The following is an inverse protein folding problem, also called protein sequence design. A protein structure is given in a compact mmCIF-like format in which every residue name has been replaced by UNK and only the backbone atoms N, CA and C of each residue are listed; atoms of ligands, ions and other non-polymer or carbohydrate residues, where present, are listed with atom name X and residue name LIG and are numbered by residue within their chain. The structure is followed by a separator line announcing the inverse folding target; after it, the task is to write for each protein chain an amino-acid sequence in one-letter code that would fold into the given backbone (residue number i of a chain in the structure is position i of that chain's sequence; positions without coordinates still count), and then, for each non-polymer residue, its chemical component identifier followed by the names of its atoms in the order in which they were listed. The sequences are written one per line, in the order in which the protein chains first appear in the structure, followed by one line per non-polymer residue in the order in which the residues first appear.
data_IF_608737940248
#
_entry.id   IF_608737940248
#
_cell.length_a   1.000
_cell.length_b   1.000
_cell.length_c   1.000
_cell.angle_alpha   90.00
_cell.angle_beta   90.00
_cell.angle_gamma   90.00
#
_symmetry.space_group_name_H-M   'P 1'
#
loop_
_entity.id
_entity.type
_entity.pdbx_description
1 polymer ?
#
# COMPACT_ATOMS: atom_id res chain seq x y z
N UNK A 1 14.88 30.15 0.10
CA UNK A 1 15.50 28.96 1.10
C UNK A 1 14.12 27.77 1.36
N UNK A 2 14.73 26.68 0.70
CA UNK A 2 12.99 25.65 0.99
C UNK A 2 13.31 24.81 2.63
N UNK A 3 14.18 25.09 3.23
CA UNK A 3 14.74 24.42 4.62
C UNK A 3 15.84 24.85 5.14
N UNK A 4 15.62 25.26 6.33
CA UNK A 4 17.01 25.73 7.43
C UNK A 4 18.50 24.42 6.84
N UNK A 5 19.11 25.02 6.61
CA UNK A 5 20.22 24.00 6.05
C UNK A 5 20.56 23.92 4.88
N UNK A 6 19.41 23.98 3.83
CA UNK A 6 19.69 24.21 2.40
C UNK A 6 20.47 25.00 1.63
N UNK A 7 21.49 24.77 1.05
CA UNK A 7 22.14 25.83 0.27
C UNK A 7 21.67 25.80 -1.25
N UNK A 8 21.32 26.80 -1.62
CA UNK A 8 21.10 26.80 -3.03
C UNK A 8 22.42 26.80 -4.15
N UNK A 9 22.79 25.19 -4.97
CA UNK A 9 23.31 24.99 -5.63
C UNK A 9 23.75 25.57 -7.24
N UNK A 10 22.45 26.38 -7.66
CA UNK A 10 22.47 27.27 -8.59
C UNK A 10 21.74 26.21 -9.63
N UNK A 11 21.46 26.81 -10.91
CA UNK A 11 20.66 26.08 -11.65
C UNK A 11 21.80 25.15 -12.71
N UNK A 12 22.93 25.48 -12.58
CA UNK A 12 23.93 24.84 -13.66
C UNK A 12 24.52 23.28 -13.32
N UNK A 13 23.86 22.62 -12.30
CA UNK A 13 24.55 21.26 -11.94
C UNK A 13 23.24 20.29 -12.20
N UNK A 14 21.85 20.92 -11.80
CA UNK A 14 20.77 20.18 -11.71
C UNK A 14 20.75 19.33 -13.01
N UNK A 15 21.28 18.72 -13.67
CA UNK A 15 20.80 17.14 -14.42
C UNK A 15 19.81 16.79 -13.83
N UNK A 16 18.48 17.85 -14.57
CA UNK A 16 16.78 17.07 -14.30
C UNK A 16 16.47 15.82 -14.02
N UNK A 17 16.77 15.48 -12.99
CA UNK A 17 16.63 13.66 -13.47
C UNK A 17 15.52 13.61 -14.25
N UNK A 18 15.80 12.21 -15.45
CA UNK A 18 14.41 11.97 -16.32
C UNK A 18 13.55 11.41 -15.26
N UNK A 19 12.60 11.86 -15.88
CA UNK A 19 10.99 10.76 -14.35
C UNK A 19 11.26 9.72 -15.45
N UNK A 20 12.14 8.98 -15.62
CA UNK A 20 11.79 7.47 -16.57
C UNK A 20 10.42 6.23 -15.97
N UNK A 21 10.18 6.60 -14.98
CA UNK A 21 9.01 5.87 -14.32
C UNK A 21 7.83 6.44 -14.39
N UNK A 22 7.81 7.48 -14.53
CA UNK A 22 6.40 8.34 -14.90
C UNK A 22 5.76 8.84 -13.23
N UNK A 23 6.79 8.77 -12.44
CA UNK A 23 5.91 9.11 -10.82
C UNK A 23 5.38 10.37 -11.22
N UNK A 24 4.60 10.45 -10.47
CA UNK A 24 3.73 12.07 -10.71
C UNK A 24 4.18 13.10 -9.56
N UNK A 25 3.71 12.49 -8.26
CA UNK A 25 3.38 12.68 -6.94
C UNK A 25 3.29 11.58 -6.36
N UNK A 26 3.52 11.84 -4.54
CA UNK A 26 3.00 10.99 -3.45
C UNK A 26 1.74 10.90 -3.51
N UNK A 27 0.63 9.83 -3.80
CA UNK A 27 -0.50 9.82 -3.66
C UNK A 27 -1.33 9.74 -2.04
N UNK A 28 -0.32 8.96 -1.44
CA UNK A 28 -0.77 8.95 0.41
C UNK A 28 0.33 8.16 0.82
N UNK A 29 0.25 8.42 1.96
CA UNK A 29 1.31 7.59 2.83
C UNK A 29 0.11 6.83 4.38
N UNK A 30 0.95 5.46 4.27
CA UNK A 30 0.40 5.02 5.36
C UNK A 30 1.28 4.60 6.90
N UNK A 31 0.60 4.57 7.79
CA UNK A 31 1.39 4.41 9.33
C UNK A 31 0.65 3.41 9.78
N UNK A 32 1.40 2.40 10.41
CA UNK A 32 0.99 1.66 11.71
C UNK A 32 1.34 2.16 13.11
N UNK A 33 0.63 1.49 14.02
CA UNK A 33 0.45 1.83 15.63
C UNK A 33 0.05 0.46 16.43
N UNK A 34 0.21 0.56 17.82
CA UNK A 34 -0.67 0.05 18.14
C UNK A 34 -2.30 0.37 18.53
N UNK A 35 -2.22 1.89 18.60
CA UNK A 35 -3.39 2.72 18.37
C UNK A 35 -3.39 3.63 17.66
N UNK A 36 -4.35 4.10 17.27
CA UNK A 36 -4.29 5.25 15.84
C UNK A 36 -4.88 6.63 16.74
N UNK A 37 -5.88 6.74 17.66
CA UNK A 37 -6.49 7.73 17.96
C UNK A 37 -5.38 8.92 18.37
N UNK A 38 -4.41 8.76 18.94
CA UNK A 38 -3.86 9.69 18.96
C UNK A 38 -2.99 11.00 17.97
N UNK A 39 -2.78 10.00 16.62
CA UNK A 39 -2.06 10.75 15.20
C UNK A 39 -3.45 11.08 15.19
N UNK A 40 -4.54 10.11 14.94
CA UNK A 40 -5.95 11.02 13.82
C UNK A 40 -6.26 12.30 14.83
N UNK A 41 -6.27 12.09 16.19
CA UNK A 41 -6.94 13.31 16.87
C UNK A 41 -6.16 14.64 16.45
N UNK A 42 -3.96 14.12 16.23
CA UNK A 42 -3.51 15.11 15.93
C UNK A 42 -3.53 16.33 14.31
N UNK A 43 -3.85 14.93 13.39
CA UNK A 43 -4.52 15.26 11.93
C UNK A 43 -5.35 16.08 11.96
N UNK A 44 -6.25 15.61 12.63
CA UNK A 44 -7.75 16.74 12.80
C UNK A 44 -7.33 18.13 13.22
N UNK A 45 -7.09 17.66 14.54
CA UNK A 45 -7.12 18.54 15.62
C UNK A 45 -5.66 19.56 15.12
N UNK A 46 -4.73 19.41 15.22
CA UNK A 46 -3.82 20.41 14.67
C UNK A 46 -3.70 20.84 13.26
N UNK A 47 -3.72 19.99 12.15
CA UNK A 47 -3.47 20.16 11.23
C UNK A 47 -5.05 20.48 10.10
N UNK A 48 -5.94 20.23 10.38
CA UNK A 48 -7.62 21.07 10.66
C UNK A 48 -7.43 19.71 8.96
N UNK A 49 -7.28 18.52 8.96
CA UNK A 49 -7.26 16.95 8.44
C UNK A 49 -8.78 17.14 8.34
N UNK A 50 -9.86 16.77 7.52
CA UNK A 50 -11.25 15.81 7.70
C UNK A 50 -10.72 14.32 7.46
N UNK A 51 -11.99 13.64 8.09
CA UNK A 51 -12.15 12.10 7.72
C UNK A 51 -12.70 11.86 6.48
N UNK A 52 -11.90 10.84 5.63
CA UNK A 52 -11.99 10.66 3.91
C UNK A 52 -12.42 9.34 3.59
N UNK A 53 -12.27 8.39 4.64
CA UNK A 53 -12.45 7.05 4.23
C UNK A 53 -12.11 5.94 5.49
N UNK A 54 -13.19 5.07 5.97
CA UNK A 54 -12.54 4.59 7.21
C UNK A 54 -12.81 2.85 7.21
N UNK A 55 -12.08 1.88 7.72
CA UNK A 55 -12.67 0.19 7.54
C UNK A 55 -12.40 -0.28 9.02
N UNK A 56 -12.66 -1.56 8.65
CA UNK A 56 -12.70 -2.03 9.98
C UNK A 56 -12.43 -3.62 9.02
N UNK A 57 -11.59 -4.38 9.09
CA UNK A 57 -11.13 -5.63 8.04
C UNK A 57 -10.65 -6.83 8.95
N UNK A 58 -11.15 -7.91 9.08
CA UNK A 58 -10.39 -9.31 9.92
C UNK A 58 -10.49 -10.26 8.06
N UNK A 59 -9.54 -11.13 8.67
CA UNK A 59 -9.22 -12.35 7.69
C UNK A 59 -10.28 -13.87 8.02
N UNK A 60 -10.85 -13.41 9.22
CA UNK A 60 -11.80 -14.47 9.70
C UNK A 60 -12.93 -15.12 8.39
N UNK A 61 -13.25 -14.20 7.61
CA UNK A 61 -13.84 -14.50 6.51
C UNK A 61 -13.28 -15.75 5.45
N UNK A 62 -12.32 -15.73 5.85
CA UNK A 62 -11.04 -17.31 5.12
C UNK A 62 -10.91 -18.18 6.06
N UNK A 63 -10.64 -18.20 7.74
CA UNK A 63 -10.33 -19.12 8.31
C UNK A 63 -11.59 -19.28 9.17
N UNK A 64 -12.05 -20.88 8.60
CA UNK A 64 -13.15 -21.43 9.47
C UNK A 64 -12.99 -21.18 11.44
N UNK A 65 -11.61 -21.10 11.85
CA UNK A 65 -10.92 -20.80 13.04
C UNK A 65 -11.21 -19.36 13.67
N UNK A 66 -12.32 -18.84 14.38
CA UNK A 66 -12.51 -17.61 14.83
C UNK A 66 -11.42 -17.52 15.90
N UNK A 67 -10.12 -18.20 16.29
CA UNK A 67 -9.00 -18.02 17.21
C UNK A 67 -8.00 -17.89 16.35
N UNK A 68 -7.95 -17.89 15.14
CA UNK A 68 -6.64 -17.15 14.62
C UNK A 68 -7.26 -16.23 13.36
N UNK A 69 -6.15 -15.33 12.86
CA UNK A 69 -6.52 -14.60 12.03
C UNK A 69 -5.69 -13.14 11.92
N UNK A 70 -5.65 -12.25 11.05
CA UNK A 70 -5.24 -10.96 11.71
C UNK A 70 -6.12 -9.92 10.95
N UNK A 71 -6.17 -8.69 11.34
CA UNK A 71 -7.56 -7.74 11.61
C UNK A 71 -6.76 -6.71 11.69
N UNK A 72 -7.40 -5.14 10.79
CA UNK A 72 -7.20 -3.89 10.97
C UNK A 72 -8.06 -3.42 11.20
N UNK A 73 -7.82 -2.05 11.40
CA UNK A 73 -9.14 -0.80 11.39
C UNK A 73 -8.01 -0.27 11.00
N UNK A 74 -8.58 0.81 9.70
CA UNK A 74 -8.59 1.88 9.20
C UNK A 74 -8.82 3.54 9.25
N UNK A 75 -8.78 4.30 9.69
CA UNK A 75 -8.88 5.50 9.22
C UNK A 75 -7.67 6.43 8.41
N UNK A 76 -8.65 7.13 7.45
CA UNK A 76 -7.97 8.39 6.22
C UNK A 76 -8.37 8.76 6.66
N UNK A 77 -7.22 10.19 6.44
CA UNK A 77 -7.89 11.62 6.76
C UNK A 77 -7.01 12.25 5.81
N UNK A 78 -8.21 13.35 5.40
CA UNK A 78 -7.30 14.41 4.53
C UNK A 78 -7.36 15.61 4.13
N UNK A 79 -6.35 16.17 3.60
CA UNK A 79 -6.38 17.56 3.47
C UNK A 79 -7.48 17.88 2.00
N UNK A 80 -8.71 18.70 2.06
CA UNK A 80 -9.23 18.83 0.94
C UNK A 80 -8.91 19.35 -0.05
N UNK A 81 -8.09 20.37 0.05
CA UNK A 81 -7.37 21.63 -0.79
C UNK A 81 -6.22 20.95 -1.63
N UNK A 82 -5.01 20.60 -0.91
CA UNK A 82 -3.83 19.73 -0.91
C UNK A 82 -4.14 18.80 -1.47
N UNK A 83 -5.55 17.99 -1.26
CA UNK A 83 -5.25 16.20 -1.66
C UNK A 83 -4.56 15.29 -0.68
N UNK A 84 -3.74 15.78 0.05
CA UNK A 84 -2.59 14.77 0.37
C UNK A 84 -3.67 13.93 1.37
N UNK A 85 -3.03 12.70 1.73
CA UNK A 85 -4.19 11.68 2.29
C UNK A 85 -3.38 10.77 3.30
N UNK A 86 -3.34 10.33 4.23
CA UNK A 86 -2.79 9.42 5.60
C UNK A 86 -3.73 8.79 6.10
N UNK A 87 -3.08 7.50 5.38
CA UNK A 87 -3.75 5.88 6.34
C UNK A 87 -3.23 5.92 7.21
N UNK A 88 -3.98 5.33 8.56
CA UNK A 88 -3.59 4.89 9.43
C UNK A 88 -4.37 4.07 10.04
N UNK A 89 -3.55 2.50 10.72
CA UNK A 89 -3.78 1.50 10.74
C UNK A 89 -3.51 1.23 12.09
N UNK A 90 -4.43 0.40 13.17
CA UNK A 90 -4.13 -0.34 14.38
C UNK A 90 -5.00 -1.35 13.86
N UNK A 91 -4.35 -2.74 14.77
CA UNK A 91 -5.15 -4.20 15.08
C UNK A 91 -6.18 -3.68 15.39
N UNK A 92 -6.70 -4.61 14.78
CA UNK A 92 -8.79 -5.23 15.31
C UNK A 92 -8.51 -5.77 16.56
N UNK A 93 -8.89 -5.85 17.29
CA UNK A 93 -9.49 -6.76 18.99
C UNK A 93 -10.63 -7.92 18.30
N UNK A 94 -10.35 -9.36 18.71
CA UNK A 94 -9.38 -9.76 19.81
C UNK A 94 -7.74 -9.89 19.74
N UNK A 95 -7.75 -10.12 18.30
CA UNK A 95 -6.50 -10.85 17.73
C UNK A 95 -5.22 -10.07 17.63
N UNK A 96 -5.22 -9.25 18.50
CA UNK A 96 -4.26 -8.08 18.83
C UNK A 96 -2.76 -8.27 18.56
N UNK A 97 -2.34 -9.52 19.00
CA UNK A 97 -0.56 -9.41 18.93
C UNK A 97 -0.32 -10.44 17.47
N UNK A 98 -1.27 -11.38 16.54
CA UNK A 98 -1.39 -12.14 15.71
C UNK A 98 -1.48 -10.88 14.23
N UNK A 99 -2.00 -9.84 14.61
CA UNK A 99 -2.21 -8.65 13.93
C UNK A 99 -0.41 -8.71 12.66
N UNK A 100 -0.94 -8.28 11.54
CA UNK A 100 0.25 -7.82 10.81
C UNK A 100 0.60 -6.33 11.25
N UNK A 101 -0.13 -5.55 11.44
CA UNK A 101 -0.06 -4.31 11.92
C UNK A 101 1.02 -4.25 13.60
N UNK A 102 0.78 -5.36 14.70
CA UNK A 102 1.44 -5.59 15.55
C UNK A 102 2.84 -5.97 15.17
N UNK A 103 2.87 -7.22 14.59
CA UNK A 103 4.36 -7.53 14.04
C UNK A 103 4.97 -6.13 13.27
N UNK A 104 4.24 -5.39 12.54
CA UNK A 104 5.46 -3.91 11.89
C UNK A 104 5.71 -3.53 12.97
N UNK A 105 4.57 -2.92 13.75
CA UNK A 105 5.29 -2.11 15.25
C UNK A 105 6.22 -2.96 15.85
N UNK A 106 6.68 -4.24 16.08
CA UNK A 106 7.47 -4.72 17.04
C UNK A 106 8.71 -4.62 16.01
N UNK A 107 8.21 -5.19 14.83
CA UNK A 107 9.58 -4.95 13.46
C UNK A 107 10.24 -3.66 13.27
N UNK A 108 9.74 -2.99 13.25
CA UNK A 108 9.95 -0.95 13.36
C UNK A 108 10.89 -1.06 14.60
N UNK A 109 10.25 -1.54 15.83
CA UNK A 109 10.72 -1.07 17.04
C UNK A 109 10.00 0.26 17.50
N UNK A 110 8.87 0.07 17.06
CA UNK A 110 7.40 1.34 17.12
C UNK A 110 6.35 1.33 16.13
N UNK A 111 5.25 2.39 16.11
CA UNK A 111 4.97 3.00 15.29
C UNK A 111 5.65 3.90 14.51
N UNK A 112 5.09 3.92 13.20
CA UNK A 112 5.94 4.58 12.07
C UNK A 112 5.20 4.20 10.55
N UNK A 113 5.51 4.76 9.50
CA UNK A 113 5.07 4.93 7.93
C UNK A 113 5.57 3.22 7.74
N UNK A 114 4.53 2.84 7.24
CA UNK A 114 4.58 1.10 6.66
C UNK A 114 4.77 1.51 5.42
N UNK A 115 4.53 2.21 4.74
CA UNK A 115 4.56 2.65 3.01
C UNK A 115 3.89 3.96 2.37
N UNK A 116 4.71 4.05 1.51
CA UNK A 116 4.51 5.24 0.30
C UNK A 116 3.73 4.52 -0.63
N UNK A 117 2.60 5.45 -1.41
CA UNK A 117 2.61 5.39 -2.64
C UNK A 117 2.69 6.41 -3.39
N UNK A 118 3.63 6.07 -4.64
CA UNK A 118 3.72 6.59 -5.44
C UNK A 118 2.79 7.11 -6.58
N UNK A 119 2.04 7.65 -6.76
CA UNK A 119 0.92 8.00 -8.52
C UNK A 119 1.95 7.79 -9.52
N UNK A 120 0.83 6.94 -10.45
CA UNK A 120 1.93 7.03 -12.00
C UNK A 120 0.81 7.36 -13.06
N UNK A 121 0.71 7.64 -14.38
CA UNK A 121 -0.03 7.69 -15.46
C UNK A 121 -0.17 6.37 -15.86
N UNK A 122 1.05 5.45 -16.06
CA UNK A 122 1.00 4.23 -16.49
C UNK A 122 1.72 3.20 -15.60
N UNK A 123 1.26 2.27 -14.92
CA UNK A 123 1.25 1.66 -13.99
C UNK A 123 1.83 0.41 -14.68
N UNK A 124 1.28 0.14 -15.83
CA UNK A 124 2.39 -1.34 -16.53
C UNK A 124 3.36 -0.84 -17.26
N UNK A 125 3.37 0.27 -18.13
CA UNK A 125 5.00 1.13 -18.07
C UNK A 125 5.69 1.10 -16.76
N UNK A 126 5.46 1.59 -15.98
CA UNK A 126 6.37 1.98 -14.80
C UNK A 126 6.92 1.00 -13.88
N UNK A 127 6.02 -0.24 -13.74
CA UNK A 127 6.26 -1.60 -13.19
C UNK A 127 7.30 -2.41 -14.11
N UNK A 128 7.65 -2.08 -15.63
CA UNK A 128 8.04 -2.95 -16.43
C UNK A 128 9.48 -1.92 -16.23
N UNK A 129 9.60 -0.68 -16.52
CA UNK A 129 10.84 -0.59 -15.62
C UNK A 129 11.33 -0.25 -14.85
N UNK A 130 10.86 -0.55 -13.86
CA UNK A 130 11.18 -0.91 -12.37
C UNK A 130 11.62 -2.00 -12.77
N UNK A 131 10.99 -3.00 -12.91
CA UNK A 131 11.72 -4.62 -12.87
C UNK A 131 12.92 -4.62 -14.07
N UNK A 132 13.19 -3.69 -14.84
CA UNK A 132 13.97 -4.49 -15.97
C UNK A 132 15.36 -3.54 -15.20
N UNK A 133 15.18 -2.78 -13.88
CA UNK A 133 16.41 -2.31 -13.04
C UNK A 133 16.73 -3.44 -11.77
N UNK A 134 15.83 -4.06 -11.83
CA UNK A 134 15.92 -5.14 -10.22
C UNK A 134 15.00 -4.81 -9.39
N UNK A 135 14.18 -4.16 -9.63
CA UNK A 135 13.20 -3.98 -8.38
C UNK A 135 11.90 -5.44 -8.42
N UNK A 136 12.29 -5.46 -6.89
CA UNK A 136 11.15 -6.42 -6.64
C UNK A 136 10.28 -6.38 -5.76
N UNK A 137 8.64 -6.85 -6.40
CA UNK A 137 7.83 -6.60 -5.86
C UNK A 137 7.24 -7.84 -5.14
N UNK A 138 5.97 -7.54 -4.09
CA UNK A 138 5.76 -8.85 -3.64
C UNK A 138 4.69 -9.60 -4.80
N UNK A 139 5.02 -11.03 -4.31
CA UNK A 139 4.10 -11.98 -5.40
C UNK A 139 2.58 -12.08 -4.94
N UNK A 140 1.99 -11.84 -6.11
CA UNK A 140 0.73 -12.23 -6.28
C UNK A 140 0.46 -13.26 -6.62
N UNK A 141 -0.60 -13.72 -6.08
CA UNK A 141 -0.93 -15.89 -6.70
C UNK A 141 -1.75 -15.44 -7.59
N UNK A 142 -1.89 -16.84 -8.66
CA UNK A 142 -2.02 -16.82 -9.91
C UNK A 142 -3.47 -17.73 -9.52
N UNK A 143 -4.10 -17.55 -8.60
CA UNK A 143 -5.21 -17.41 -8.13
C UNK A 143 -6.11 -16.29 -8.29
N UNK A 144 -5.45 -15.58 -7.54
CA UNK A 144 -6.03 -13.88 -7.65
C UNK A 144 -6.35 -13.30 -9.14
N UNK A 145 -5.83 -14.17 -10.10
CA UNK A 145 -6.10 -12.81 -11.73
C UNK A 145 -7.17 -14.39 -12.12
N UNK A 146 -7.05 -15.01 -11.63
CA UNK A 146 -8.20 -16.16 -11.77
C UNK A 146 -9.76 -15.79 -11.37
N UNK A 147 -10.00 -15.37 -10.51
CA UNK A 147 -11.01 -15.11 -9.83
C UNK A 147 -11.27 -13.53 -10.48
N UNK A 148 -10.23 -12.79 -10.81
CA UNK A 148 -10.48 -11.27 -11.20
C UNK A 148 -11.80 -11.16 -12.68
N UNK A 149 -11.93 -11.83 -12.95
CA UNK A 149 -13.13 -11.48 -13.81
C UNK A 149 -14.17 -11.13 -12.87
N UNK A 150 -15.01 -12.27 -12.47
CA UNK A 150 -15.49 -12.55 -11.29
C UNK A 150 -16.03 -11.54 -10.14
N UNK A 151 -14.97 -11.29 -9.82
CA UNK A 151 -14.72 -10.12 -9.40
C UNK A 151 -15.27 -8.97 -9.48
N UNK A 152 -14.71 -8.43 -10.69
CA UNK A 152 -14.72 -6.98 -11.55
C UNK A 152 -15.95 -6.82 -11.48
N UNK A 153 -16.44 -8.21 -12.48
CA UNK A 153 -18.29 -8.07 -12.19
C UNK A 153 -19.28 -7.86 -11.09
N UNK A 154 -18.69 -8.56 -9.73
CA UNK A 154 -19.29 -8.36 -9.20
C UNK A 154 -19.27 -6.50 -7.94
N UNK A 155 -18.31 -6.28 -8.58
CA UNK A 155 -18.08 -4.75 -8.50
C UNK A 155 -18.58 -3.90 -9.21
N UNK A 156 -19.16 -4.30 -10.27
CA UNK A 156 -19.63 -3.35 -11.43
C UNK A 156 -18.67 -2.48 -12.17
N UNK A 157 -17.56 -3.38 -12.53
CA UNK A 157 -16.20 -2.51 -13.28
C UNK A 157 -16.20 -3.19 -14.52
N UNK A 158 -16.46 -2.95 -15.71
CA UNK A 158 -16.43 -3.39 -17.18
C UNK A 158 -15.73 -2.78 -18.01
N UNK A 159 -14.67 -1.64 -17.81
CA UNK A 159 -13.80 -0.86 -18.42
C UNK A 159 -12.31 -0.84 -18.01
N UNK A 160 -11.42 -1.72 -17.83
CA UNK A 160 -11.02 -2.13 -17.52
C UNK A 160 -9.78 -2.07 -18.78
N UNK A 161 -8.88 -0.88 -18.91
CA UNK A 161 -8.40 -0.69 -19.90
C UNK A 161 -7.31 -2.00 -20.08
N UNK A 162 -6.81 -2.30 -19.14
CA UNK A 162 -5.72 -3.29 -19.33
C UNK A 162 -5.85 -4.55 -19.55
N UNK A 163 -5.12 -5.01 -19.89
CA UNK A 163 -5.73 -6.79 -20.33
C UNK A 163 -5.26 -7.36 -18.76
N UNK A 164 -5.88 -8.30 -19.01
CA UNK A 164 -5.84 -9.38 -17.56
C UNK A 164 -4.63 -10.07 -17.39
N UNK A 165 -4.20 -10.67 -18.47
CA UNK A 165 -2.71 -11.38 -18.77
C UNK A 165 -1.80 -10.38 -18.89
N UNK A 166 -1.92 -9.08 -18.65
CA UNK A 166 -0.59 -8.26 -18.65
C UNK A 166 -0.54 -8.00 -17.09
N UNK A 167 -1.56 -7.58 -17.06
CA UNK A 167 -1.89 -7.27 -14.99
C UNK A 167 -1.25 -8.71 -14.30
N UNK A 168 -1.59 -9.78 -14.53
CA UNK A 168 -0.98 -10.65 -14.63
C UNK A 168 0.56 -11.34 -14.46
N UNK A 169 1.02 -11.14 -15.85
CA UNK A 169 2.66 -11.26 -15.83
C UNK A 169 3.18 -9.89 -15.27
N UNK A 170 2.63 -8.76 -14.55
CA UNK A 170 3.33 -7.55 -13.79
C UNK A 170 2.88 -8.22 -12.63
N UNK A 171 1.90 -8.76 -12.14
CA UNK A 171 1.50 -8.77 -11.01
C UNK A 171 0.72 -7.56 -10.05
N UNK A 172 0.00 -6.68 -11.18
CA UNK A 172 -0.44 -5.57 -10.95
C UNK A 172 -1.65 -5.76 -10.36
N UNK A 173 -2.47 -5.12 -9.08
CA UNK A 173 -3.76 -5.64 -8.69
C UNK A 173 -4.41 -4.77 -9.12
N UNK A 174 -6.05 -4.99 -8.82
CA UNK A 174 -6.89 -4.25 -9.60
C UNK A 174 -8.31 -4.22 -8.56
N UNK A 175 -8.65 -3.17 -8.68
CA UNK A 175 -9.81 -3.03 -7.11
C UNK A 175 -10.55 -1.57 -7.23
N UNK A 176 -11.65 -1.11 -7.14
CA UNK A 176 -12.47 -0.03 -7.66
C UNK A 176 -14.34 -0.69 -7.20
N UNK A 177 -15.10 0.45 -7.62
CA UNK A 177 -16.27 0.39 -8.18
C UNK A 177 -17.06 0.89 -8.77
N UNK A 178 -18.39 0.16 -9.47
CA UNK A 178 -18.78 1.16 -10.22
C UNK A 178 -18.33 1.99 -11.80
N UNK A 179 -17.86 0.90 -12.47
CA UNK A 179 -16.77 1.83 -13.73
C UNK A 179 -16.04 2.82 -13.11
N UNK A 180 -15.28 2.98 -11.79
CA UNK A 180 -14.10 3.48 -11.64
C UNK A 180 -13.23 2.28 -10.94
N UNK A 181 -11.96 2.20 -11.06
CA UNK A 181 -11.34 1.34 -10.72
C UNK A 181 -9.85 2.16 -10.21
N UNK A 182 -8.81 1.40 -9.59
CA UNK A 182 -7.21 1.74 -9.76
C UNK A 182 -6.74 0.42 -9.14
N UNK A 183 -5.26 0.73 -9.69
CA UNK A 183 -4.20 -0.30 -10.24
C UNK A 183 -3.27 -0.36 -8.99
N UNK A 184 -2.46 -1.14 -8.17
CA UNK A 184 -1.66 -1.41 -7.09
C UNK A 184 -1.10 -2.08 -7.41
N UNK A 185 0.68 -1.97 -7.17
CA UNK A 185 1.27 -3.15 -6.68
C UNK A 185 2.45 -2.41 -5.47
N UNK A 186 2.99 -3.42 -4.79
CA UNK A 186 3.52 -3.51 -3.58
C UNK A 186 5.14 -3.87 -3.54
N UNK A 187 6.55 -2.96 -3.48
CA UNK A 187 7.63 -3.77 -3.45
C UNK A 187 7.77 -4.88 -2.45
N UNK A 188 8.87 -5.51 -2.49
CA UNK A 188 9.08 -5.91 -0.92
C UNK A 188 9.33 -5.35 0.31
N UNK A 189 9.49 -5.48 1.28
CA UNK A 189 10.08 -4.86 2.62
C UNK A 189 11.32 -4.21 2.62
N UNK A 190 11.85 -3.35 2.64
CA UNK A 190 13.18 -2.99 2.70
C UNK A 190 14.35 -3.86 3.57
N UNK A 191 13.93 -4.70 4.59
CA UNK A 191 14.39 -5.64 5.01
C UNK A 191 14.64 -6.76 4.15
N UNK A 192 14.15 -6.99 3.19
CA UNK A 192 14.04 -7.99 2.48
C UNK A 192 14.85 -7.92 1.12
N UNK A 193 14.69 -6.33 1.04
CA UNK A 193 15.58 -6.20 -0.35
C UNK A 193 17.05 -5.73 -0.03
N UNK A 194 17.23 -5.25 1.06
CA UNK A 194 18.98 -5.12 1.59
C UNK A 194 19.36 -6.55 2.19
N UNK A 195 18.69 -7.39 2.36
CA UNK A 195 19.01 -8.00 3.12
C UNK A 195 19.48 -7.96 4.50
N UNK A 196 19.27 -6.82 4.65
CA UNK A 196 19.47 -5.97 6.13
C UNK A 196 18.30 -5.83 6.92
N UNK A 197 17.78 -6.82 8.38
CA UNK A 197 17.01 -6.10 8.81
C UNK A 197 16.46 -4.99 9.89
N UNK A 198 17.24 -4.22 9.80
CA UNK A 198 17.54 -2.78 10.17
C UNK A 198 16.95 -2.31 9.37
N UNK A 199 16.98 -2.15 8.56
CA UNK A 199 16.46 -1.43 7.08
C UNK A 199 14.51 -1.39 7.24
N UNK A 200 14.00 -2.54 8.56
CA UNK A 200 12.85 -2.07 8.96
C UNK A 200 11.96 -3.16 8.00
N UNK A 201 10.48 -2.74 8.17
CA UNK A 201 9.71 -3.69 7.30
C UNK A 201 8.50 -2.57 6.40
N UNK A 202 9.52 -1.34 6.22
CA UNK A 202 9.07 0.03 5.25
C UNK A 202 9.12 -0.70 4.17
N UNK A 203 7.70 -0.27 2.77
CA UNK A 203 8.15 -0.68 1.77
C UNK A 203 7.28 0.82 0.86
N UNK A 204 7.54 0.56 -0.77
CA UNK A 204 6.89 1.32 -1.51
C UNK A 204 5.59 0.60 -2.20
N UNK A 205 4.44 1.86 -2.46
CA UNK A 205 3.57 1.29 -3.72
C UNK A 205 3.60 1.92 -4.87
N UNK A 206 3.13 1.57 -5.89
CA UNK A 206 2.80 2.20 -7.11
C UNK A 206 1.25 1.88 -7.41
N UNK A 207 1.05 3.60 -7.84
CA UNK A 207 -0.56 2.93 -7.90
C UNK A 207 -1.28 3.88 -9.27
N UNK A 208 -1.84 3.79 -9.91
CA UNK A 208 -2.78 4.58 -10.93
C UNK A 208 -4.09 4.18 -10.52
N UNK A 209 -4.46 5.77 -10.76
CA UNK A 209 -6.27 5.73 -10.53
C UNK A 209 -7.08 5.91 -11.69
N UNK A 210 -7.80 5.48 -11.88
CA UNK A 210 -8.82 5.61 -12.91
C UNK A 210 -10.18 5.83 -12.66
N UNK A 211 -10.10 6.95 -12.08
CA UNK A 211 -11.61 7.33 -11.40
C UNK A 211 -11.94 7.00 -10.03
N UNK A 212 -11.29 5.79 -9.50
CA UNK A 212 -11.60 5.54 -7.95
C UNK A 212 -10.74 5.91 -7.00
N UNK A 213 -11.26 6.72 -6.15
CA UNK A 213 -10.80 7.42 -5.10
C UNK A 213 -10.24 6.45 -3.67
N UNK A 214 -10.89 5.62 -3.43
CA UNK A 214 -10.92 4.83 -2.60
C UNK A 214 -9.47 3.85 -2.19
N UNK A 215 -9.58 3.30 -1.42
CA UNK A 215 -7.87 2.68 -0.90
C UNK A 215 -8.29 1.11 -1.18
N UNK A 216 -8.58 0.37 -1.96
CA UNK A 216 -8.50 -0.91 -2.32
C UNK A 216 -8.84 -1.98 -1.59
N UNK A 217 -10.40 -1.95 -0.99
CA UNK A 217 -10.63 -3.05 0.08
C UNK A 217 -9.95 -4.54 -0.04
N UNK A 218 -10.47 -4.94 -1.16
CA UNK A 218 -10.49 -5.66 -1.89
C UNK A 218 -8.89 -6.35 -2.42
N UNK A 219 -7.52 -5.15 -2.43
CA UNK A 219 -6.32 -5.73 -2.78
C UNK A 219 -6.03 -6.01 -1.38
N UNK A 220 -6.06 -4.76 -0.22
CA UNK A 220 -5.80 -4.85 1.18
C UNK A 220 -5.75 -6.71 1.66
N UNK A 221 -7.22 -7.37 1.32
CA UNK A 221 -7.34 -9.01 1.48
C UNK A 221 -5.92 -9.63 0.65
N UNK A 222 -6.03 -9.43 -0.39
CA UNK A 222 -4.66 -9.68 -1.07
C UNK A 222 -3.18 -9.74 -0.80
N UNK A 223 -2.86 -8.22 -0.60
CA UNK A 223 -1.67 -7.71 0.15
C UNK A 223 -1.30 -8.65 1.55
N UNK A 224 -2.20 -8.16 2.38
CA UNK A 224 -2.49 -9.53 3.61
C UNK A 224 -2.21 -10.78 3.22
N UNK A 225 -2.53 -11.20 2.27
CA UNK A 225 -2.48 -12.86 2.10
C UNK A 225 -1.39 -13.20 1.93
N UNK A 226 -0.76 -12.07 0.67
CA UNK A 226 0.96 -12.33 0.56
C UNK A 226 1.56 -12.10 1.41
N UNK A 227 1.71 -10.93 2.30
CA UNK A 227 2.07 -10.97 3.25
C UNK A 227 2.10 -12.18 4.20
N UNK A 228 1.06 -12.72 5.04
CA UNK A 228 1.22 -13.83 6.06
C UNK A 228 1.98 -14.79 4.92
N UNK A 229 1.60 -15.79 3.51
CA UNK A 229 2.40 -16.42 3.37
C UNK A 229 3.78 -16.29 3.23
N UNK A 230 4.31 -14.69 2.73
CA UNK A 230 5.87 -14.81 3.04
C UNK A 230 6.29 -14.94 4.65
N UNK A 231 5.79 -14.54 5.00
CA UNK A 231 6.36 -14.67 6.97
C UNK A 231 6.12 -16.29 7.22
N UNK A 232 4.76 -17.45 6.69
CA UNK A 232 4.94 -18.17 7.03
C UNK A 232 6.15 -19.12 6.01
N UNK A 233 6.34 -18.51 5.19
CA UNK A 233 7.72 -19.57 4.76
C UNK A 233 8.90 -19.70 4.98
N UNK A 234 9.33 -17.61 5.75
CA UNK A 234 10.11 -17.99 6.65
C UNK A 234 10.29 -18.16 8.22
N UNK A 235 8.84 -18.08 8.81
CA UNK A 235 9.31 -19.03 9.90
C UNK A 235 9.10 -20.76 9.86
N UNK A 236 9.16 -21.67 8.45
CA UNK A 236 9.47 -22.59 8.26
C UNK A 236 10.81 -23.12 7.57
N UNK A 237 12.04 -21.88 7.79
CA UNK A 237 13.38 -21.85 7.44
C UNK A 237 14.17 -21.48 8.60
N UNK A 238 13.52 -21.36 9.61
CA UNK A 238 14.37 -21.46 10.84
C UNK A 238 13.97 -22.73 12.01
#
# INVERSE_FOLDING_TARGET
RFAPGFVDVGEGNASKPSNIYGIRDIDHVTSNGLTMQPIVAWYRDVLGMEPFWDISFHTQDVAKDRASGSGLKSIVMWDPKSRVKFATNEPLRPHFRESQIAKFVDDNGGPGVQHIAFAVDNIVWSVEELKKRGVEFMETPKAYYLALPERLAKLGITNVKEEIAELERLQILVDGANDKYMLQIFLREAASLYDEVRAGPFFYEVIQRCGDEGFGYGNFRALFESIERFQKMQASKK
#
